data_IF_981018387585
#
_entry.id   IF_981018387585
#
_cell.length_a   1.000
_cell.length_b   1.000
_cell.length_c   1.000
_cell.angle_alpha   90.00
_cell.angle_beta   90.00
_cell.angle_gamma   90.00
#
_symmetry.space_group_name_H-M   'P 1'
#
loop_
_entity.id
_entity.type
_entity.pdbx_description
1 polymer ?
#
# COMPACT_ATOMS: atom_id res chain seq x y z
N UNK A 1 -13.46 3.24 -9.70
CA UNK A 1 -12.63 1.62 -9.67
C UNK A 1 -11.17 1.69 -8.30
N UNK A 2 -10.80 0.28 -8.26
CA UNK A 2 -10.38 0.28 -7.00
C UNK A 2 -9.15 -0.64 -7.50
N UNK A 3 -7.97 -0.88 -7.19
CA UNK A 3 -7.01 -1.37 -7.28
C UNK A 3 -6.40 -2.23 -6.54
N UNK A 4 -6.18 -3.49 -6.94
CA UNK A 4 -6.21 -4.21 -5.71
C UNK A 4 -4.57 -4.49 -5.59
N UNK A 5 -4.42 -4.81 -4.21
CA UNK A 5 -2.97 -5.24 -3.93
C UNK A 5 -2.36 -6.49 -4.40
N UNK A 6 -1.62 -6.84 -4.81
CA UNK A 6 -0.53 -8.31 -4.89
C UNK A 6 -1.08 -9.29 -4.12
N UNK A 7 -1.56 -10.65 -4.27
CA UNK A 7 -1.84 -11.24 -3.30
C UNK A 7 -0.32 -11.79 -2.29
N UNK A 8 1.09 -11.42 -3.34
CA UNK A 8 2.23 -12.01 -2.43
C UNK A 8 2.17 -10.43 -1.19
N UNK A 9 2.20 -9.32 -1.76
CA UNK A 9 1.79 -8.18 -0.77
C UNK A 9 0.97 -8.69 0.58
N UNK A 10 -0.56 -8.63 0.40
CA UNK A 10 -1.44 -9.46 1.27
C UNK A 10 -0.77 -10.64 2.22
N UNK A 11 -0.35 -11.53 1.69
CA UNK A 11 0.43 -13.12 2.55
C UNK A 11 1.72 -12.26 3.44
N UNK A 12 2.23 -11.28 3.12
CA UNK A 12 3.45 -10.77 3.45
C UNK A 12 3.12 -9.98 4.63
N UNK A 13 2.08 -9.24 4.69
CA UNK A 13 1.08 -8.35 5.78
C UNK A 13 0.65 -9.10 6.99
N UNK A 14 0.16 -10.62 6.35
CA UNK A 14 -0.47 -11.59 7.39
C UNK A 14 0.53 -12.12 7.84
N UNK A 15 1.78 -12.52 7.43
CA UNK A 15 2.50 -13.35 7.57
C UNK A 15 3.14 -12.59 8.88
N UNK A 16 3.62 -11.11 8.59
CA UNK A 16 4.31 -10.29 9.75
C UNK A 16 3.38 -10.16 10.87
N UNK A 17 2.06 -9.95 10.79
CA UNK A 17 1.40 -9.64 12.08
C UNK A 17 1.30 -11.13 12.78
N UNK A 18 1.08 -12.32 12.16
CA UNK A 18 1.42 -13.65 13.01
C UNK A 18 2.84 -13.76 13.20
N UNK A 19 3.65 -13.23 12.77
CA UNK A 19 5.16 -13.41 13.63
C UNK A 19 5.24 -12.19 14.46
N UNK A 20 4.97 -11.11 14.95
CA UNK A 20 4.85 -10.49 15.86
C UNK A 20 3.75 -10.50 16.98
N UNK A 21 3.05 -11.42 16.94
CA UNK A 21 2.31 -11.26 17.87
C UNK A 21 3.03 -12.99 18.37
N UNK A 22 3.36 -13.74 17.61
CA UNK A 22 3.42 -14.84 18.31
C UNK A 22 5.27 -14.73 19.26
N UNK A 23 6.06 -14.14 18.77
CA UNK A 23 6.97 -13.35 19.37
C UNK A 23 6.33 -12.59 20.11
N UNK A 24 5.82 -11.84 21.11
CA UNK A 24 5.07 -11.23 21.52
C UNK A 24 4.97 -12.50 22.63
N UNK A 25 4.16 -13.43 22.19
CA UNK A 25 3.54 -14.39 23.43
C UNK A 25 4.51 -15.15 23.62
N UNK A 26 5.51 -15.55 22.87
CA UNK A 26 6.86 -16.18 23.23
C UNK A 26 7.55 -15.61 24.90
N UNK A 27 7.47 -14.14 24.45
CA UNK A 27 8.28 -13.50 25.54
C UNK A 27 7.79 -13.49 26.73
N UNK A 28 5.90 -13.45 26.82
CA UNK A 28 5.63 -13.96 28.18
C UNK A 28 6.29 -15.28 28.94
N UNK A 29 5.84 -16.57 27.61
CA UNK A 29 7.03 -17.76 28.54
C UNK A 29 8.05 -17.65 29.27
N UNK A 30 8.87 -17.04 28.02
CA UNK A 30 10.35 -16.81 28.57
C UNK A 30 10.92 -15.53 29.32
N UNK A 31 9.90 -14.49 29.79
CA UNK A 31 10.43 -13.63 30.28
C UNK A 31 9.68 -13.36 31.75
N UNK A 32 10.76 -13.89 33.14
CA UNK A 32 10.26 -14.14 34.41
C UNK A 32 9.84 -12.41 34.91
N UNK A 33 10.51 -11.44 34.15
CA UNK A 33 10.19 -10.15 35.08
C UNK A 33 9.47 -8.67 34.51
N UNK A 34 9.75 -8.14 33.02
CA UNK A 34 9.40 -7.61 32.59
C UNK A 34 9.07 -7.97 31.04
N UNK A 35 7.55 -8.14 30.60
CA UNK A 35 7.06 -8.07 29.63
C UNK A 35 6.95 -6.90 28.76
N UNK A 36 8.13 -6.42 28.60
CA UNK A 36 8.16 -5.23 27.59
C UNK A 36 7.78 -5.56 26.24
N UNK A 37 8.71 -6.88 26.18
CA UNK A 37 8.67 -7.12 24.62
C UNK A 37 7.27 -7.57 23.87
N UNK A 38 6.05 -8.24 25.03
CA UNK A 38 4.77 -8.29 24.60
C UNK A 38 4.20 -7.20 24.48
N UNK A 39 4.63 -6.23 25.11
CA UNK A 39 4.18 -4.73 24.94
C UNK A 39 4.14 -4.23 23.60
N UNK A 40 5.74 -4.39 23.26
CA UNK A 40 6.13 -3.80 22.19
C UNK A 40 5.44 -4.65 20.92
N UNK A 41 5.74 -5.27 20.68
CA UNK A 41 5.47 -6.79 19.67
C UNK A 41 4.14 -6.51 19.50
N UNK A 42 3.73 -6.79 20.37
CA UNK A 42 1.78 -7.61 20.11
C UNK A 42 1.33 -6.40 19.31
N UNK A 43 1.39 -5.82 19.85
CA UNK A 43 0.62 -4.17 18.98
C UNK A 43 1.01 -4.06 17.63
N UNK A 44 2.25 -4.12 17.69
CA UNK A 44 2.50 -4.39 16.07
C UNK A 44 2.19 -5.41 14.95
N UNK A 45 2.09 -6.39 15.37
CA UNK A 45 1.15 -7.64 14.82
C UNK A 45 -0.55 -7.23 14.84
N UNK A 46 -0.81 -7.04 16.05
CA UNK A 46 -2.30 -6.42 15.30
C UNK A 46 -2.72 -5.33 14.29
N UNK A 47 -1.65 -4.30 14.44
CA UNK A 47 -1.57 -3.37 13.53
C UNK A 47 -1.36 -3.84 12.10
N UNK A 48 -0.42 -4.83 11.94
CA UNK A 48 -0.44 -5.66 10.58
C UNK A 48 -1.27 -6.44 10.03
N UNK A 49 -1.99 -6.85 10.88
CA UNK A 49 -3.85 -7.80 10.78
C UNK A 49 -4.28 -6.76 10.33
N UNK A 50 -4.41 -5.81 11.11
CA UNK A 50 -5.44 -4.62 10.66
C UNK A 50 -5.47 -3.89 9.41
N UNK A 51 -4.79 -3.93 8.87
CA UNK A 51 -4.13 -3.66 7.73
C UNK A 51 -4.47 -4.80 6.54
N UNK A 52 -4.12 -5.45 7.10
CA UNK A 52 -4.35 -6.80 5.64
C UNK A 52 -6.12 -7.06 5.73
N UNK A 53 -6.67 -6.89 6.61
CA UNK A 53 -8.07 -7.11 6.69
C UNK A 53 -8.51 -5.81 6.25
N UNK A 54 -8.15 -4.61 6.31
CA UNK A 54 -9.20 -3.24 6.29
C UNK A 54 -8.33 -2.66 4.61
N UNK A 55 -6.83 -3.08 4.05
CA UNK A 55 -6.79 -2.47 3.19
C UNK A 55 -6.80 -3.27 2.22
N UNK A 56 -7.49 -3.51 1.38
CA UNK A 56 -7.37 -4.46 0.73
C UNK A 56 -6.97 -4.05 -0.74
N UNK A 57 -7.28 -2.58 -1.21
CA UNK A 57 -7.15 -1.98 -2.11
C UNK A 57 -5.74 -0.85 -2.34
N UNK A 58 -5.06 -1.04 -3.22
CA UNK A 58 -3.74 0.15 -3.16
C UNK A 58 -4.35 1.41 -3.23
N UNK A 59 -4.86 1.56 -4.57
CA UNK A 59 -5.29 2.68 -5.10
C UNK A 59 -6.89 2.47 -5.40
N UNK A 60 -7.60 3.97 -5.10
CA UNK A 60 -9.13 4.28 -5.90
C UNK A 60 -8.88 5.40 -6.64
N UNK A 61 -9.71 4.92 -7.42
CA UNK A 61 -10.12 6.35 -8.81
C UNK A 61 -11.05 6.46 -8.89
N UNK A 62 -11.61 7.38 -8.24
CA UNK A 62 -13.16 7.89 -8.02
C UNK A 62 -13.48 9.18 -8.38
N UNK A 63 -14.14 9.78 -9.25
CA UNK A 63 -14.69 11.17 -9.17
C UNK A 63 -13.54 12.43 -9.80
N UNK A 64 -12.56 11.54 -10.59
CA UNK A 64 -11.67 12.39 -11.15
C UNK A 64 -10.37 12.09 -10.10
N UNK A 65 -10.85 11.68 -8.90
CA UNK A 65 -9.56 11.42 -8.02
C UNK A 65 -8.62 10.15 -7.90
N UNK A 66 -7.77 9.89 -8.14
CA UNK A 66 -6.38 9.19 -7.63
C UNK A 66 -6.00 9.36 -6.02
N UNK A 67 -6.62 7.87 -5.08
CA UNK A 67 -6.17 8.22 -3.66
C UNK A 67 -5.47 6.75 -3.85
N UNK A 68 -4.46 6.91 -2.94
CA UNK A 68 -3.69 5.62 -2.40
C UNK A 68 -4.65 5.28 -1.04
N UNK A 69 -4.52 4.35 -0.61
CA UNK A 69 -5.54 3.61 0.44
C UNK A 69 -4.30 3.11 1.67
N UNK A 70 -3.33 3.29 1.70
CA UNK A 70 -2.08 3.16 2.79
C UNK A 70 -2.39 4.55 3.81
N UNK A 71 -2.10 4.23 5.77
CA UNK A 71 -2.04 5.10 5.77
C UNK A 71 -1.27 6.87 5.73
N UNK A 72 -0.07 7.28 5.33
CA UNK A 72 0.57 8.26 4.95
C UNK A 72 -0.04 8.10 2.71
N UNK A 73 -1.20 7.63 2.53
CA UNK A 73 -1.43 7.77 1.18
C UNK A 73 -1.83 9.05 0.57
N UNK A 74 -1.45 9.45 -0.41
CA UNK A 74 -1.63 10.71 -1.12
C UNK A 74 -2.94 10.87 -1.97
N UNK A 75 -3.93 11.96 -2.37
CA UNK A 75 -4.82 11.80 -3.29
C UNK A 75 -4.22 13.21 -4.38
N UNK A 76 -4.87 12.67 -5.44
CA UNK A 76 -4.48 13.76 -6.72
C UNK A 76 -5.66 14.07 -7.48
N UNK A 77 -5.91 14.86 -7.96
CA UNK A 77 -6.80 14.56 -9.50
C UNK A 77 -6.25 14.64 -10.58
N UNK A 78 -7.01 13.58 -11.42
CA UNK A 78 -6.29 13.19 -12.42
C UNK A 78 -6.22 14.19 -13.49
N UNK A 79 -6.85 15.01 -13.44
CA UNK A 79 -7.15 16.47 -14.77
C UNK A 79 -5.67 17.52 -14.43
N UNK A 80 -4.90 17.42 -13.36
CA UNK A 80 -4.14 18.23 -13.01
C UNK A 80 -2.71 17.35 -12.96
N UNK A 81 -2.43 16.33 -13.45
CA UNK A 81 -1.12 15.54 -13.91
C UNK A 81 -1.14 15.64 -15.27
N UNK A 82 0.48 16.17 -15.00
CA UNK A 82 0.97 16.65 -16.17
C UNK A 82 1.86 15.75 -16.80
N UNK A 83 2.58 14.75 -16.07
CA UNK A 83 3.30 14.25 -16.65
C UNK A 83 3.67 12.59 -15.77
N UNK A 84 3.69 11.14 -16.39
CA UNK A 84 3.66 9.92 -15.82
C UNK A 84 5.03 9.16 -16.58
N UNK A 85 5.86 8.78 -15.48
CA UNK A 85 6.69 8.24 -15.78
C UNK A 85 6.99 6.60 -15.50
N UNK A 86 7.60 6.28 -16.12
CA UNK A 86 7.53 4.43 -15.83
C UNK A 86 9.22 4.10 -15.25
N UNK A 87 9.78 4.01 -14.71
CA UNK A 87 10.77 3.96 -13.67
C UNK A 87 11.13 3.21 -12.46
N UNK A 88 12.39 2.43 -12.37
CA UNK A 88 12.75 0.86 -11.23
C UNK A 88 11.40 0.36 -11.25
N UNK A 89 10.65 0.04 -11.94
CA UNK A 89 9.00 -0.77 -11.14
C UNK A 89 8.09 0.06 -10.62
N UNK A 90 8.21 1.69 -10.64
CA UNK A 90 7.33 2.34 -10.51
C UNK A 90 6.91 3.81 -11.34
N UNK A 91 5.56 3.78 -10.96
CA UNK A 91 4.74 4.87 -11.91
C UNK A 91 4.78 6.28 -11.14
N UNK A 92 5.32 7.44 -11.50
CA UNK A 92 5.44 8.64 -11.03
C UNK A 92 4.65 9.49 -12.05
N UNK A 93 3.72 10.03 -11.12
CA UNK A 93 2.80 11.03 -10.94
C UNK A 93 2.89 12.19 -10.63
N UNK A 94 2.81 13.45 -11.81
CA UNK A 94 3.72 14.50 -11.42
C UNK A 94 2.34 15.40 -11.98
N UNK A 95 2.08 16.47 -11.16
CA UNK A 95 1.75 17.67 -11.00
C UNK A 95 2.05 19.08 -10.67
N UNK A 96 1.86 20.21 -10.84
CA UNK A 96 2.85 21.67 -10.61
C UNK A 96 3.58 21.62 -9.43
N UNK A 97 2.78 21.11 -8.58
CA UNK A 97 3.38 21.11 -6.77
C UNK A 97 3.42 19.93 -6.49
N UNK A 98 2.58 18.38 -7.05
CA UNK A 98 2.67 17.31 -6.03
C UNK A 98 3.10 16.20 -7.00
N UNK A 99 3.60 15.34 -6.21
CA UNK A 99 4.32 13.67 -7.00
C UNK A 99 3.66 12.89 -6.19
N UNK A 100 3.26 11.67 -7.05
CA UNK A 100 2.87 10.72 -6.27
C UNK A 100 3.48 9.41 -6.97
N UNK A 101 4.04 8.20 -6.41
CA UNK A 101 4.31 6.87 -6.73
C UNK A 101 3.85 6.14 -6.56
N UNK A 102 3.59 4.94 -7.51
CA UNK A 102 2.79 4.14 -7.36
C UNK A 102 3.92 2.69 -7.80
N UNK A 103 3.90 1.67 -6.80
CA UNK A 103 4.23 0.73 -6.77
C UNK A 103 3.61 -0.55 -7.43
N UNK A 104 4.68 -0.33 -8.75
CA UNK A 104 3.78 -1.70 -9.69
C UNK A 104 3.56 -3.26 -9.02
N UNK A 105 5.10 -3.46 -8.08
CA UNK A 105 5.12 -4.75 -7.84
C UNK A 105 4.12 -4.96 -6.47
N UNK A 106 3.25 -4.19 -5.80
CA UNK A 106 2.44 -3.86 -5.26
C UNK A 106 0.91 -4.17 -5.85
N UNK A 107 0.80 -4.27 -7.31
CA UNK A 107 -0.21 -4.23 -7.53
C UNK A 107 -0.36 -5.88 -8.58
N UNK A 108 -2.09 -5.94 -8.00
CA UNK A 108 -2.55 -7.20 -8.84
C UNK A 108 -2.45 -7.59 -10.53
N UNK A 109 -1.73 -8.18 -10.97
CA UNK A 109 -1.75 -7.86 -12.44
C UNK A 109 -3.31 -7.90 -13.15
N UNK A 110 -3.95 -8.37 -12.79
CA UNK A 110 -5.43 -8.17 -13.12
C UNK A 110 -5.80 -6.19 -13.35
N UNK A 111 -5.77 -5.85 -12.23
CA UNK A 111 -5.68 -4.38 -12.07
C UNK A 111 -4.22 -3.45 -12.45
N UNK A 112 -3.77 -3.76 -12.67
CA UNK A 112 -2.27 -2.95 -13.22
C UNK A 112 -3.26 -2.80 -14.68
N UNK A 113 -3.41 -4.01 -15.32
CA UNK A 113 -4.08 -3.49 -16.87
C UNK A 113 -5.22 -2.61 -16.73
N UNK A 114 -5.73 -2.54 -15.91
CA UNK A 114 -6.94 -1.51 -15.40
C UNK A 114 -6.23 -0.19 -15.64
N UNK A 115 -5.41 -0.33 -14.37
CA UNK A 115 -4.64 0.53 -14.16
C UNK A 115 -4.01 1.78 -14.98
N UNK A 116 -3.12 0.72 -16.00
CA UNK A 116 -2.62 1.16 -17.46
C UNK A 116 -3.56 2.14 -18.09
N UNK A 117 -4.75 1.22 -18.63
CA UNK A 117 -5.57 1.81 -18.97
C UNK A 117 -6.40 3.35 -19.20
N UNK A 118 -6.79 3.66 -17.67
CA UNK A 118 -6.99 4.66 -17.11
C UNK A 118 -5.66 5.41 -17.20
N UNK A 119 -4.66 5.53 -17.02
CA UNK A 119 -3.63 6.43 -17.11
C UNK A 119 -3.56 6.37 -18.64
N UNK A 120 -3.57 5.82 -19.94
CA UNK A 120 -3.56 6.22 -20.88
C UNK A 120 -4.62 7.08 -21.31
N UNK A 121 -5.48 7.36 -20.76
CA UNK A 121 -6.66 7.96 -20.65
C UNK A 121 -6.46 9.64 -20.83
N UNK A 122 -5.29 9.64 -19.62
CA UNK A 122 -5.11 10.96 -19.09
C UNK A 122 -4.28 11.79 -20.49
N UNK A 123 -4.77 13.18 -20.69
CA UNK A 123 -3.66 14.11 -21.20
C UNK A 123 -2.04 14.85 -20.60
N UNK A 124 -1.59 13.57 -20.48
CA UNK A 124 -0.54 13.75 -19.36
C UNK A 124 0.35 12.96 -20.30
N UNK A 125 1.59 13.71 -20.34
CA UNK A 125 2.57 13.41 -21.19
C UNK A 125 3.74 12.19 -19.92
N UNK A 126 3.43 11.79 -21.26
CA UNK A 126 4.83 10.36 -21.25
C UNK A 126 6.13 10.10 -20.71
N UNK A 127 7.00 10.52 -20.00
CA UNK A 127 8.07 10.71 -20.02
C UNK A 127 9.12 9.13 -19.81
#
# INVERSE_FOLDING_TARGET
>A
MKILYSKKRRKYDLFQGLFWILIGILSVFFSEKNNILFYLYTPMGFIYLYLYIKVKYYLSIENNIIKQNYIFGKKMKLSEIKSIKHFAGEYILRTDTRKMRIDIGSIEKSSLVDLKGELKKLDAQWV
#
